data_IF_061438199889
#
_entry.id   IF_061438199889
#
_cell.length_a   1.000
_cell.length_b   1.000
_cell.length_c   1.000
_cell.angle_alpha   90.00
_cell.angle_beta   90.00
_cell.angle_gamma   90.00
#
_symmetry.space_group_name_H-M   'P 1'
#
loop_
_entity.id
_entity.type
_entity.pdbx_description
1 polymer ?
#
# COMPACT_ATOMS: atom_id res chain seq x y z
N UNK A 1 -26.83 -40.61 -33.43
CA UNK A 1 -26.11 -39.91 -33.98
C UNK A 1 -26.54 -38.62 -33.81
N UNK A 2 -25.69 -37.76 -32.81
CA UNK A 2 -25.07 -36.36 -33.08
C UNK A 2 -26.25 -35.06 -32.89
N UNK A 3 -25.76 -34.81 -32.08
CA UNK A 3 -25.97 -33.27 -32.28
C UNK A 3 -25.13 -32.40 -32.81
N UNK A 4 -25.45 -31.47 -33.88
CA UNK A 4 -24.85 -30.09 -33.90
C UNK A 4 -26.14 -29.11 -34.14
N UNK A 5 -25.90 -27.76 -34.58
CA UNK A 5 -24.61 -26.68 -34.29
C UNK A 5 -25.27 -25.54 -34.23
N UNK A 6 -24.59 -24.62 -33.72
CA UNK A 6 -24.97 -22.88 -34.24
C UNK A 6 -25.79 -22.10 -35.12
N UNK A 7 -26.39 -21.42 -35.45
CA UNK A 7 -26.82 -19.97 -36.05
C UNK A 7 -27.55 -18.83 -35.43
N UNK A 8 -26.61 -18.11 -35.20
CA UNK A 8 -27.54 -16.45 -34.51
C UNK A 8 -28.10 -16.04 -35.90
N UNK A 9 -29.44 -15.49 -35.52
CA UNK A 9 -29.85 -14.18 -36.80
C UNK A 9 -30.50 -13.00 -35.50
N UNK A 10 -30.18 -12.04 -36.02
CA UNK A 10 -30.58 -10.62 -36.03
C UNK A 10 -31.61 -10.24 -35.45
N UNK A 11 -31.77 -9.57 -34.15
CA UNK A 11 -32.37 -8.57 -33.93
C UNK A 11 -31.38 -7.07 -34.18
N UNK A 12 -32.13 -6.12 -35.02
CA UNK A 12 -31.68 -4.82 -35.67
C UNK A 12 -32.43 -3.90 -34.67
N UNK A 13 -32.01 -3.15 -33.75
CA UNK A 13 -32.71 -2.11 -32.68
C UNK A 13 -31.74 -1.08 -33.46
N UNK A 14 -32.79 0.03 -33.31
CA UNK A 14 -32.35 1.24 -34.38
C UNK A 14 -31.58 2.45 -33.36
N UNK A 15 -31.09 3.07 -33.75
CA UNK A 15 -30.08 4.32 -33.74
C UNK A 15 -31.09 5.10 -32.35
N UNK A 16 -30.85 5.72 -31.70
CA UNK A 16 -30.85 6.81 -30.43
C UNK A 16 -30.31 8.00 -31.23
N UNK A 17 -30.78 8.86 -31.50
CA UNK A 17 -29.91 10.24 -31.20
C UNK A 17 -30.15 10.83 -30.18
N UNK A 18 -29.13 12.30 -29.83
CA UNK A 18 -28.56 12.81 -29.04
C UNK A 18 -28.62 13.10 -27.44
N UNK A 19 -27.22 13.46 -27.29
CA UNK A 19 -27.25 14.76 -26.18
C UNK A 19 -27.35 13.98 -24.85
N UNK A 20 -26.11 13.84 -24.08
CA UNK A 20 -25.84 13.58 -22.83
C UNK A 20 -24.84 14.21 -22.49
N UNK A 21 -24.83 15.67 -21.79
CA UNK A 21 -23.50 16.31 -21.46
C UNK A 21 -22.87 15.11 -20.34
N UNK A 22 -21.74 15.39 -20.94
CA UNK A 22 -20.23 14.62 -19.99
C UNK A 22 -20.16 15.47 -18.71
N UNK A 23 -20.43 14.34 -17.89
CA UNK A 23 -19.98 15.29 -16.35
C UNK A 23 -18.67 15.65 -16.16
N UNK A 24 -18.04 16.37 -15.86
CA UNK A 24 -16.85 16.64 -15.53
C UNK A 24 -16.13 15.90 -15.02
N UNK A 25 -15.30 15.70 -15.57
CA UNK A 25 -14.14 15.10 -14.27
C UNK A 25 -13.77 15.34 -12.86
N UNK A 26 -13.91 14.92 -12.03
CA UNK A 26 -13.36 15.78 -10.69
C UNK A 26 -11.96 15.73 -11.03
N UNK A 27 -11.88 17.11 -10.64
CA UNK A 27 -10.40 17.82 -10.91
C UNK A 27 -9.34 16.80 -9.77
N UNK A 28 -8.41 16.15 -10.05
CA UNK A 28 -7.03 15.64 -9.85
C UNK A 28 -6.90 16.67 -8.46
N UNK A 29 -7.13 16.23 -7.68
CA UNK A 29 -5.98 17.07 -6.32
C UNK A 29 -4.95 16.28 -6.06
N UNK A 30 -3.83 17.22 -6.92
CA UNK A 30 -2.34 16.73 -6.75
C UNK A 30 -2.53 16.55 -5.89
N UNK A 31 -1.80 15.44 -4.96
CA UNK A 31 -1.32 15.19 -3.64
C UNK A 31 -0.26 15.83 -3.24
N UNK A 32 -0.02 16.55 -2.23
CA UNK A 32 1.17 17.05 -2.06
C UNK A 32 2.43 16.71 -1.58
N UNK A 33 3.25 16.82 -3.23
CA UNK A 33 4.67 15.76 -3.26
C UNK A 33 5.80 16.28 -2.38
N UNK A 34 6.33 15.45 -1.58
CA UNK A 34 7.38 15.92 -0.56
C UNK A 34 7.49 15.58 0.58
N UNK A 35 6.68 14.54 0.89
CA UNK A 35 7.75 13.76 1.94
C UNK A 35 9.53 13.91 1.49
N UNK A 36 10.52 15.27 1.85
CA UNK A 36 11.29 14.04 1.81
C UNK A 36 11.64 12.76 2.40
N UNK A 37 11.95 12.16 1.09
CA UNK A 37 12.37 10.62 1.10
C UNK A 37 13.97 10.20 1.75
N UNK A 38 14.45 10.40 2.67
CA UNK A 38 15.54 10.24 3.36
C UNK A 38 15.58 8.93 2.70
N UNK A 39 16.90 8.58 2.18
CA UNK A 39 16.94 7.19 1.97
C UNK A 39 17.26 6.29 3.00
N UNK A 40 16.06 5.26 3.21
CA UNK A 40 15.93 4.10 4.17
C UNK A 40 17.12 3.20 3.36
N UNK A 41 17.72 2.60 4.43
CA UNK A 41 18.95 1.49 4.19
C UNK A 41 17.91 0.38 5.29
N UNK A 42 18.05 -1.02 4.05
CA UNK A 42 17.67 -2.02 4.92
C UNK A 42 18.97 -2.79 5.52
N UNK A 43 18.80 -3.38 6.49
CA UNK A 43 19.54 -3.94 7.60
C UNK A 43 19.00 -5.38 7.47
N UNK A 44 19.60 -6.08 7.25
CA UNK A 44 19.19 -7.59 8.04
C UNK A 44 20.22 -7.81 8.81
N UNK A 45 19.45 -8.51 9.79
CA UNK A 45 20.05 -8.67 11.42
C UNK A 45 18.98 -10.33 12.10
N UNK A 46 20.33 -11.01 13.04
CA UNK A 46 19.49 -12.10 13.55
C UNK A 46 19.05 -11.53 14.97
N UNK A 47 18.12 -11.65 15.59
CA UNK A 47 18.04 -11.22 17.19
C UNK A 47 17.99 -12.43 17.85
N UNK A 48 18.39 -12.95 19.26
CA UNK A 48 17.81 -13.98 20.03
C UNK A 48 16.28 -14.03 20.45
N UNK A 49 16.26 -15.02 20.65
CA UNK A 49 14.65 -15.46 21.05
C UNK A 49 14.42 -14.38 22.27
N UNK A 50 15.10 -14.10 22.95
CA UNK A 50 14.80 -13.20 24.73
C UNK A 50 14.23 -11.84 23.99
N UNK A 51 15.41 -11.26 23.09
CA UNK A 51 15.13 -10.13 22.58
C UNK A 51 13.78 -9.58 21.48
N UNK A 52 13.78 -10.77 20.47
CA UNK A 52 12.20 -10.90 19.91
C UNK A 52 11.01 -10.56 20.97
N UNK A 53 11.00 -11.43 22.12
CA UNK A 53 9.53 -11.50 22.81
C UNK A 53 9.72 -10.54 23.35
N UNK A 54 10.91 -10.01 23.91
CA UNK A 54 10.74 -8.32 24.70
C UNK A 54 10.41 -6.95 23.93
N UNK A 55 10.70 -7.31 22.45
CA UNK A 55 10.31 -6.50 21.18
C UNK A 55 8.83 -6.64 20.93
N UNK A 56 8.24 -7.99 20.78
CA UNK A 56 6.94 -8.31 20.58
C UNK A 56 6.14 -7.45 21.70
N UNK A 57 6.50 -7.91 23.23
CA UNK A 57 5.74 -7.35 24.18
C UNK A 57 5.84 -5.53 24.17
N UNK A 58 6.69 -5.02 24.23
CA UNK A 58 6.92 -3.62 23.69
C UNK A 58 6.32 -2.84 22.65
N UNK A 59 6.10 -3.56 21.43
CA UNK A 59 5.66 -3.12 20.73
C UNK A 59 3.88 -3.15 20.72
N UNK A 60 3.44 -4.55 21.77
CA UNK A 60 2.17 -4.21 21.98
C UNK A 60 1.22 -3.24 22.86
N UNK A 61 2.59 -3.44 23.99
CA UNK A 61 2.27 -2.21 25.05
C UNK A 61 2.12 -0.82 24.65
N UNK A 62 3.10 -0.28 23.23
CA UNK A 62 2.67 0.96 23.21
C UNK A 62 2.17 0.64 22.07
N UNK A 63 1.55 -0.07 21.26
CA UNK A 63 1.06 0.08 20.06
C UNK A 63 1.55 0.46 19.01
N UNK A 64 2.41 0.22 19.07
CA UNK A 64 3.40 1.06 17.76
C UNK A 64 4.37 -0.33 16.92
N UNK A 65 4.35 0.10 15.68
CA UNK A 65 5.18 -0.83 14.69
C UNK A 65 6.26 -1.33 15.61
N UNK A 66 6.79 -2.46 15.10
CA UNK A 66 8.13 -2.96 15.64
C UNK A 66 9.46 -2.55 15.41
N UNK A 67 8.96 -1.88 13.91
CA UNK A 67 10.53 -1.46 13.38
C UNK A 67 10.57 0.25 13.61
N UNK A 68 9.34 1.04 14.05
CA UNK A 68 9.29 2.26 14.36
C UNK A 68 10.47 2.28 16.36
N UNK A 69 10.00 1.16 16.67
CA UNK A 69 10.33 0.84 18.28
C UNK A 69 12.02 0.43 17.51
N UNK A 70 12.04 -0.43 17.11
CA UNK A 70 13.78 -0.85 16.30
C UNK A 70 14.65 0.91 16.14
N UNK A 71 14.03 1.64 15.40
CA UNK A 71 14.58 2.79 14.89
C UNK A 71 14.71 4.28 16.07
N UNK A 72 13.59 4.21 17.18
CA UNK A 72 14.04 4.75 18.02
C UNK A 72 14.81 4.44 18.97
N UNK A 73 14.97 2.97 19.21
CA UNK A 73 16.04 2.71 20.30
C UNK A 73 17.80 2.33 19.53
N UNK A 74 17.55 2.44 18.08
CA UNK A 74 19.04 2.61 17.76
C UNK A 74 19.41 3.96 17.86
N UNK A 75 18.64 5.07 17.25
CA UNK A 75 18.89 6.14 17.92
C UNK A 75 19.08 6.79 18.91
N UNK A 76 18.71 5.99 19.93
CA UNK A 76 19.09 6.65 20.91
C UNK A 76 20.49 6.11 21.55
N UNK A 77 20.85 5.17 21.18
CA UNK A 77 21.95 4.08 20.94
C UNK A 77 23.21 5.32 20.44
N UNK A 78 22.41 5.14 18.94
CA UNK A 78 23.48 5.99 18.54
C UNK A 78 23.86 7.41 18.63
N UNK A 79 23.26 8.28 19.13
CA UNK A 79 22.83 9.56 20.14
C UNK A 79 23.89 9.48 21.67
N UNK A 80 24.10 8.33 22.18
CA UNK A 80 24.48 8.13 23.21
C UNK A 80 26.20 7.86 23.04
N UNK A 81 26.18 6.83 21.42
CA UNK A 81 27.63 7.26 21.61
C UNK A 81 28.56 7.81 20.46
N UNK A 82 27.57 9.22 20.25
CA UNK A 82 28.30 10.62 19.36
C UNK A 82 28.39 9.94 17.74
N UNK A 83 26.99 8.95 16.89
CA UNK A 83 26.71 9.09 15.87
C UNK A 83 25.79 10.28 15.32
#
# INVERSE_FOLDING_TARGET
MSKPDAALSSVSVPRAAKGMARPAAPARIAAPQSISEVPRKTISTRLTVDVQERLRKYAFDMRQDKQVAIEEALDAYLRQHGY
#
